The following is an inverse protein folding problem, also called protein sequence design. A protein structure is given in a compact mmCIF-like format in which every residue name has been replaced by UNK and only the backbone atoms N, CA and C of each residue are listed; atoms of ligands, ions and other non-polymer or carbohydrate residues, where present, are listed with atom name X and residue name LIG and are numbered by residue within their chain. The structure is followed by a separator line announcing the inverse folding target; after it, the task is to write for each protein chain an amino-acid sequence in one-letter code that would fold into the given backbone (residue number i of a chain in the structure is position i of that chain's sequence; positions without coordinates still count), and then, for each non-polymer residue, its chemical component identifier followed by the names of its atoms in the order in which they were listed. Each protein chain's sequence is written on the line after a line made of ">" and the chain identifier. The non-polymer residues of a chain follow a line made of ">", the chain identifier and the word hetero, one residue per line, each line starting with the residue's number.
data_IF_997288322971
#
_entry.id   IF_997288322971
#
_cell.length_a   1.000
_cell.length_b   1.000
_cell.length_c   1.000
_cell.angle_alpha   90.00
_cell.angle_beta   90.00
_cell.angle_gamma   90.00
#
_symmetry.space_group_name_H-M   'P 1'
#
loop_
_entity.id
_entity.type
_entity.pdbx_description
1 polymer ?
#
# COMPACT_ATOMS: atom_id res chain seq x y z
N UNK A 1 -22.15 2.05 8.66
CA UNK A 1 -22.26 0.59 7.94
C UNK A 1 -20.92 0.84 7.30
N UNK A 2 -20.28 -0.54 7.72
CA UNK A 2 -19.06 -0.09 6.77
C UNK A 2 -19.09 -1.99 5.38
N UNK A 3 -19.27 -1.31 4.37
CA UNK A 3 -19.04 -2.20 3.45
C UNK A 3 -17.90 -2.43 3.00
N UNK A 4 -17.51 -3.64 3.25
CA UNK A 4 -16.07 -4.34 3.02
C UNK A 4 -16.64 -5.21 1.72
N UNK A 5 -16.34 -4.97 0.46
CA UNK A 5 -15.84 -5.74 -0.85
C UNK A 5 -15.05 -5.62 -1.36
N UNK A 6 -14.59 -6.80 -1.88
CA UNK A 6 -13.48 -6.85 -2.48
C UNK A 6 -13.66 -6.60 -3.55
N UNK A 7 -12.92 -6.39 -4.43
CA UNK A 7 -12.83 -6.31 -6.39
C UNK A 7 -13.39 -7.56 -6.55
N UNK A 8 -14.97 -6.92 -7.71
CA UNK A 8 -15.24 -8.53 -8.10
C UNK A 8 -15.27 -8.63 -9.65
N UNK A 9 -15.03 -7.44 -10.04
CA UNK A 9 -14.73 -7.33 -11.70
C UNK A 9 -13.46 -7.34 -12.27
N UNK A 10 -12.52 -8.20 -12.78
CA UNK A 10 -11.29 -7.83 -13.13
C UNK A 10 -11.30 -7.59 -14.61
N UNK A 11 -11.12 -6.66 -15.22
CA UNK A 11 -11.28 -6.20 -16.84
C UNK A 11 -10.44 -5.68 -16.96
N UNK A 12 -9.47 -5.73 -17.81
CA UNK A 12 -8.41 -5.04 -18.68
C UNK A 12 -7.14 -4.43 -18.11
N UNK A 13 -6.93 -5.22 -16.61
CA UNK A 13 -6.05 -4.34 -15.31
C UNK A 13 -6.95 -3.65 -14.42
N UNK A 14 -8.27 -3.41 -14.43
CA UNK A 14 -9.27 -2.80 -13.60
C UNK A 14 -9.50 -3.49 -12.81
N UNK A 15 -9.58 -3.44 -11.81
CA UNK A 15 -10.26 -4.21 -10.33
C UNK A 15 -11.66 -3.40 -9.82
N UNK A 16 -12.37 -3.54 -10.23
CA UNK A 16 -13.77 -2.87 -9.82
C UNK A 16 -15.04 -3.61 -9.05
N UNK A 17 -15.61 -2.59 -8.32
CA UNK A 17 -16.81 -2.95 -7.78
C UNK A 17 -18.32 -2.26 -8.18
N UNK A 18 -18.93 -2.78 -8.09
CA UNK A 18 -20.32 -2.08 -8.24
C UNK A 18 -21.36 -2.67 -6.93
N UNK A 19 -22.53 -1.63 -6.91
CA UNK A 19 -23.50 -1.85 -6.09
C UNK A 19 -24.27 -0.88 -5.41
N UNK A 20 -25.22 -0.60 -4.70
CA UNK A 20 -26.07 -0.01 -4.09
C UNK A 20 -25.21 0.41 -2.99
N UNK A 21 -25.55 2.28 -2.80
CA UNK A 21 -24.93 2.38 -1.92
C UNK A 21 -26.21 3.61 -1.11
N UNK A 22 -26.58 3.92 -0.08
CA UNK A 22 -27.73 4.75 0.56
C UNK A 22 -26.90 5.91 0.40
N UNK A 23 -27.74 7.27 0.31
CA UNK A 23 -26.73 8.42 0.88
C UNK A 23 -25.95 8.21 1.87
N UNK A 24 -24.68 8.57 1.74
CA UNK A 24 -24.04 8.78 3.10
C UNK A 24 -22.68 9.07 3.10
N UNK A 25 -21.28 9.41 3.55
CA UNK A 25 -20.43 9.11 3.90
C UNK A 25 -19.36 8.10 3.40
N UNK A 26 -18.70 7.18 2.72
CA UNK A 26 -17.98 6.28 2.48
C UNK A 26 -16.86 6.19 2.62
N UNK A 27 -16.15 5.04 3.41
CA UNK A 27 -14.25 5.53 3.35
C UNK A 27 -14.22 3.68 2.30
N UNK A 28 -13.10 4.82 1.43
CA UNK A 28 -12.49 3.90 0.50
C UNK A 28 -11.08 3.40 1.30
N UNK A 29 -10.84 2.08 1.52
CA UNK A 29 -9.80 1.65 1.87
C UNK A 29 -9.29 0.89 1.02
N UNK A 30 -8.44 1.21 -0.21
CA UNK A 30 -7.69 0.08 -1.02
C UNK A 30 -6.26 -0.36 -0.23
N UNK A 31 -6.18 -1.61 -0.22
CA UNK A 31 -5.29 -2.65 0.03
C UNK A 31 -4.80 -3.36 -0.31
N UNK A 32 -3.61 -4.06 -0.11
CA UNK A 32 -2.74 -4.85 -0.93
C UNK A 32 -3.12 -6.38 -0.19
N UNK A 33 -3.26 -7.58 -0.87
CA UNK A 33 -2.88 -8.96 -0.46
C UNK A 33 -1.21 -9.00 0.37
N UNK A 34 -0.42 -8.10 0.54
CA UNK A 34 0.57 -8.16 0.82
C UNK A 34 1.07 -9.64 -0.01
N UNK A 35 1.02 -10.15 -1.09
CA UNK A 35 1.48 -10.81 -1.68
C UNK A 35 2.45 -11.09 -3.18
N UNK A 36 2.48 -10.28 -3.48
CA UNK A 36 3.75 -9.40 -4.58
C UNK A 36 4.55 -7.87 -4.16
N UNK A 37 3.76 -7.16 -3.33
CA UNK A 37 4.36 -6.04 -2.91
C UNK A 37 5.22 -6.33 -1.63
N UNK A 38 6.15 -6.34 -1.31
CA UNK A 38 7.23 -7.27 -0.22
C UNK A 38 8.58 -6.00 -0.11
N UNK A 39 9.10 -6.00 1.10
CA UNK A 39 10.83 -5.34 0.97
C UNK A 39 11.39 -5.64 0.43
N UNK A 40 11.96 -5.28 -0.43
CA UNK A 40 13.24 -5.72 -1.35
C UNK A 40 14.28 -6.27 -0.58
N UNK A 41 14.72 -7.31 -0.55
CA UNK A 41 15.86 -8.30 0.15
C UNK A 41 17.10 -8.69 0.10
N UNK A 42 17.17 -8.11 -2.06
CA UNK A 42 18.21 -7.83 -2.44
C UNK A 42 19.07 -7.05 -2.22
N UNK A 43 20.54 -7.12 -1.84
CA UNK A 43 21.56 -5.70 -1.55
C UNK A 43 21.52 -5.31 -3.09
N UNK A 44 20.97 -4.08 -3.45
CA UNK A 44 21.53 -3.52 -4.39
C UNK A 44 23.04 -3.35 -4.60
N UNK A 45 23.82 -3.80 -5.64
CA UNK A 45 25.34 -3.30 -5.71
C UNK A 45 25.51 -2.28 -6.29
N UNK A 46 24.83 -0.70 -7.08
CA UNK A 46 25.00 -0.12 -7.12
C UNK A 46 23.92 1.15 -7.19
N UNK A 47 24.38 2.28 -5.98
CA UNK A 47 23.46 3.38 -5.64
C UNK A 47 23.68 4.34 -7.12
N UNK A 48 22.34 4.64 -7.32
CA UNK A 48 22.21 5.85 -8.25
C UNK A 48 22.91 7.33 -7.62
N UNK A 49 23.63 7.70 -8.27
CA UNK A 49 23.82 9.49 -8.69
C UNK A 49 22.75 10.30 -8.08
N UNK A 50 22.73 11.35 -7.47
CA UNK A 50 21.01 11.86 -8.00
C UNK A 50 21.68 13.32 -7.52
N UNK A 51 22.79 13.55 -7.61
CA UNK A 51 23.29 15.08 -7.91
C UNK A 51 24.59 15.47 -8.32
N UNK A 52 24.88 16.18 -9.25
CA UNK A 52 26.46 16.28 -9.85
C UNK A 52 26.64 17.35 -9.67
N UNK A 53 28.47 17.87 -9.65
CA UNK A 53 28.09 19.48 -10.04
C UNK A 53 29.30 19.86 -11.15
N UNK A 54 28.80 20.70 -11.89
CA UNK A 54 29.41 21.30 -13.64
C UNK A 54 30.49 21.36 -13.37
N UNK A 55 31.26 22.34 -14.35
CA UNK A 55 32.77 22.63 -14.13
C UNK A 55 32.49 24.26 -13.47
N UNK A 56 31.45 24.92 -13.41
CA UNK A 56 31.59 26.09 -12.31
C UNK A 56 31.53 25.34 -10.54
N UNK A 57 31.20 24.27 -10.44
CA UNK A 57 31.00 23.89 -9.01
C UNK A 57 29.38 23.92 -8.46
N UNK A 58 28.50 24.37 -9.56
CA UNK A 58 27.59 24.82 -9.11
C UNK A 58 26.55 22.82 -9.26
N UNK A 59 25.44 22.85 -8.07
CA UNK A 59 24.96 21.46 -8.07
C UNK A 59 23.65 21.54 -8.58
N UNK A 60 23.41 20.82 -9.39
CA UNK A 60 22.33 19.70 -10.22
C UNK A 60 21.91 18.76 -9.92
N UNK A 61 20.48 18.40 -10.11
CA UNK A 61 19.93 17.53 -10.07
C UNK A 61 20.38 16.27 -11.39
N UNK A 62 20.28 14.70 -11.57
CA UNK A 62 20.78 14.32 -12.14
C UNK A 62 19.31 13.93 -13.20
N UNK A 63 19.42 13.36 -14.28
CA UNK A 63 18.63 13.13 -15.11
C UNK A 63 17.42 12.57 -14.83
N UNK A 64 17.89 11.18 -14.32
CA UNK A 64 17.21 10.19 -13.35
C UNK A 64 16.22 10.51 -12.24
N UNK A 65 17.06 11.10 -11.83
CA UNK A 65 16.46 11.44 -10.44
C UNK A 65 15.60 13.11 -10.69
N UNK A 66 15.51 13.32 -11.26
CA UNK A 66 14.47 14.46 -11.86
C UNK A 66 13.26 13.22 -12.53
N UNK A 67 13.43 12.65 -12.98
CA UNK A 67 12.45 11.51 -13.81
C UNK A 67 11.64 11.19 -12.16
N UNK A 68 12.59 10.67 -11.52
CA UNK A 68 11.85 10.33 -9.90
C UNK A 68 11.15 10.86 -9.55
N UNK A 69 11.62 12.10 -9.49
CA UNK A 69 10.87 13.70 -9.11
C UNK A 69 9.64 13.85 -9.16
N UNK A 70 10.03 13.31 -10.83
CA UNK A 70 8.55 14.02 -11.88
C UNK A 70 7.49 12.40 -11.46
N UNK A 71 8.01 12.04 -11.14
CA UNK A 71 7.07 10.04 -11.07
C UNK A 71 6.18 10.23 -9.38
N UNK A 72 7.10 10.78 -8.74
CA UNK A 72 6.71 11.12 -7.41
C UNK A 72 5.38 12.37 -7.37
N UNK A 73 6.58 13.20 -8.21
CA UNK A 73 5.03 14.59 -8.21
C UNK A 73 3.41 14.39 -8.33
N UNK A 74 3.83 13.09 -9.65
CA UNK A 74 2.38 12.94 -10.51
C UNK A 74 1.65 11.61 -9.15
N UNK A 75 1.94 11.14 -8.02
CA UNK A 75 1.94 10.07 -6.88
C UNK A 75 1.12 11.20 -6.14
N UNK A 76 1.50 12.35 -5.95
CA UNK A 76 1.23 13.54 -4.50
C UNK A 76 0.47 14.57 -5.15
N UNK A 77 0.64 14.04 -6.44
CA UNK A 77 -1.07 15.61 -7.13
C UNK A 77 -2.39 14.32 -6.98
N UNK A 78 -2.45 14.70 -5.44
CA UNK A 78 -4.23 13.65 -5.24
C UNK A 78 -5.47 13.90 -6.14
N UNK A 79 -5.15 15.32 -6.51
CA UNK A 79 -6.16 16.02 -7.40
C UNK A 79 -6.20 15.67 -8.90
N UNK A 80 -5.06 15.62 -9.13
CA UNK A 80 -5.16 15.51 -10.88
C UNK A 80 -4.76 16.75 -11.44
N UNK A 81 -4.40 18.19 -10.52
CA UNK A 81 -4.91 19.13 -11.93
C UNK A 81 -3.35 19.84 -11.75
N UNK A 82 -2.40 18.92 -11.50
CA UNK A 82 -0.85 19.50 -11.96
C UNK A 82 -0.49 20.57 -11.52
N UNK A 83 -0.57 20.85 -9.97
CA UNK A 83 -0.50 21.77 -8.68
C UNK A 83 -0.25 20.57 -7.41
N UNK A 84 0.70 21.38 -6.55
CA UNK A 84 0.39 20.43 -5.39
C UNK A 84 0.19 21.48 -4.10
N UNK A 85 -1.21 21.41 -3.85
CA UNK A 85 -1.55 22.22 -2.48
C UNK A 85 -1.20 21.91 -1.29
N UNK A 86 -1.08 22.51 0.14
CA UNK A 86 -0.51 22.25 1.43
C UNK A 86 -0.98 21.14 1.91
N UNK A 87 -2.34 20.45 1.27
CA UNK A 87 -2.83 19.66 2.06
C UNK A 87 -2.09 18.54 1.18
N UNK A 88 -1.75 18.30 -0.02
CA UNK A 88 -0.80 17.24 -0.68
C UNK A 88 0.68 17.41 -0.38
N UNK A 89 1.17 18.51 -0.07
CA UNK A 89 2.43 18.29 0.21
C UNK A 89 2.32 17.94 1.69
N UNK A 90 1.41 18.37 2.41
CA UNK A 90 1.56 17.93 3.77
C UNK A 90 1.54 15.87 4.24
N UNK A 91 0.55 15.53 2.69
CA UNK A 91 0.61 13.97 2.70
C UNK A 91 1.97 13.69 2.58
N UNK A 92 2.63 14.13 1.29
CA UNK A 92 4.32 13.91 1.15
C UNK A 92 4.98 14.19 2.38
N UNK A 93 5.23 15.16 3.27
CA UNK A 93 5.96 15.31 4.23
C UNK A 93 5.81 14.17 5.75
N UNK A 94 4.65 13.74 5.60
CA UNK A 94 3.68 13.10 6.66
C UNK A 94 4.27 11.63 6.01
N UNK A 95 4.80 11.21 5.24
CA UNK A 95 5.27 10.30 4.37
C UNK A 95 6.59 10.11 4.76
N UNK A 96 7.65 11.09 4.40
CA UNK A 96 9.03 11.39 3.86
C UNK A 96 9.43 11.90 5.92
N UNK A 97 9.07 12.58 6.34
CA UNK A 97 9.48 13.26 7.57
C UNK A 97 8.85 12.79 8.92
N UNK A 98 7.67 12.60 8.73
CA UNK A 98 6.71 12.25 9.95
C UNK A 98 6.61 13.61 10.29
N UNK A 99 6.56 14.86 9.75
CA UNK A 99 5.94 15.97 10.03
C UNK A 99 5.00 17.08 8.88
N UNK A 100 4.99 17.92 9.44
CA UNK A 100 3.92 18.56 8.58
C UNK A 100 4.52 19.84 8.55
N UNK A 101 3.55 20.53 7.26
CA UNK A 101 4.42 21.71 6.88
C UNK A 101 3.33 22.62 7.56
N UNK A 102 3.87 23.54 8.30
CA UNK A 102 2.49 24.88 8.75
C UNK A 102 2.22 25.51 7.53
N UNK A 103 1.25 26.68 8.10
CA UNK A 103 0.71 27.48 6.79
C UNK A 103 1.98 28.94 6.80
N UNK A 104 2.98 28.69 7.74
CA UNK A 104 3.84 30.02 7.91
C UNK A 104 5.07 29.57 6.90
N UNK A 105 5.62 28.47 7.15
CA UNK A 105 6.37 27.71 6.83
C UNK A 105 6.54 27.92 5.04
N UNK A 106 4.67 26.88 4.76
CA UNK A 106 4.63 26.87 3.46
C UNK A 106 4.20 28.58 3.05
N UNK A 107 3.85 29.47 3.41
CA UNK A 107 3.88 30.94 2.94
C UNK A 107 5.04 31.19 2.23
N UNK A 108 6.72 31.15 3.02
CA UNK A 108 7.49 30.94 2.71
C UNK A 108 8.00 30.46 1.29
N UNK A 109 7.39 29.13 1.32
CA UNK A 109 7.68 27.88 0.07
C UNK A 109 6.98 28.92 -0.81
N UNK A 110 5.80 29.31 -1.08
CA UNK A 110 5.45 30.13 -2.12
C UNK A 110 5.76 31.47 -2.34
N UNK A 111 6.62 31.73 -1.32
CA UNK A 111 7.60 32.95 -2.14
C UNK A 111 8.72 32.77 -2.67
N UNK A 112 9.50 31.56 -2.58
CA UNK A 112 10.96 31.14 -2.88
C UNK A 112 10.70 30.13 -4.00
N UNK A 113 9.53 29.49 -4.33
CA UNK A 113 9.48 28.72 -5.14
C UNK A 113 8.43 28.74 -6.37
N UNK A 114 8.37 28.38 -7.43
CA UNK A 114 7.57 28.09 -8.55
C UNK A 114 6.25 28.17 -8.63
N UNK A 115 5.26 28.72 -7.90
CA UNK A 115 3.87 28.47 -7.89
C UNK A 115 2.72 28.85 -8.85
N UNK A 116 1.75 28.12 -8.59
CA UNK A 116 0.64 28.89 -9.53
C UNK A 116 -0.65 28.83 -8.85
N UNK A 117 -1.48 29.56 -8.77
CA UNK A 117 -2.66 29.72 -7.63
C UNK A 117 -2.61 29.11 -6.06
N UNK A 118 -1.35 29.69 -5.97
CA UNK A 118 -0.73 29.36 -4.32
C UNK A 118 -0.30 27.64 -4.20
N UNK A 119 -0.27 27.14 -5.42
CA UNK A 119 -0.08 25.57 -5.16
C UNK A 119 1.29 25.48 -5.75
N UNK A 120 2.17 24.45 -5.34
CA UNK A 120 3.48 24.11 -5.98
C UNK A 120 3.41 23.47 -7.41
N UNK A 121 3.88 24.62 -8.50
CA UNK A 121 4.79 23.43 -9.55
C UNK A 121 5.30 22.17 -9.40
N UNK A 122 5.36 21.45 -10.45
CA UNK A 122 6.36 20.37 -10.72
C UNK A 122 7.86 21.18 -10.50
N UNK A 123 8.06 21.86 -11.28
CA UNK A 123 9.43 22.41 -11.54
C UNK A 123 9.47 23.39 -9.57
N UNK A 124 8.85 24.00 -9.30
CA UNK A 124 8.85 24.59 -8.09
C UNK A 124 9.25 23.19 -6.97
N UNK A 125 8.31 22.46 -7.02
CA UNK A 125 8.92 20.42 -6.45
C UNK A 125 10.27 20.79 -7.08
N UNK A 126 11.02 21.02 -8.33
CA UNK A 126 12.49 19.99 -8.21
C UNK A 126 12.99 21.17 -7.37
N UNK A 127 12.91 22.75 -7.69
CA UNK A 127 13.88 23.39 -7.01
C UNK A 127 13.79 23.20 -6.06
N UNK A 128 12.78 23.03 -5.09
CA UNK A 128 12.82 22.47 -3.56
C UNK A 128 13.58 21.43 -3.16
N UNK A 129 13.81 19.98 -4.07
CA UNK A 129 14.54 19.06 -3.68
C UNK A 129 16.07 19.94 -3.89
N UNK A 130 16.40 20.49 -5.49
CA UNK A 130 17.57 21.38 -5.14
C UNK A 130 18.10 21.97 -4.49
N UNK A 131 17.30 22.98 -3.83
CA UNK A 131 17.76 23.36 -2.48
C UNK A 131 17.85 22.55 -1.17
N UNK A 132 17.37 21.74 -0.82
CA UNK A 132 17.90 20.60 0.07
C UNK A 132 18.81 20.21 -0.09
N UNK A 133 19.04 19.67 -1.10
CA UNK A 133 20.70 19.47 -1.53
C UNK A 133 21.68 20.06 -1.65
N UNK A 134 21.56 21.41 -1.74
CA UNK A 134 22.56 22.43 -1.90
C UNK A 134 22.52 22.72 -0.19
N UNK A 135 21.55 23.07 0.55
CA UNK A 135 21.75 23.01 1.83
C UNK A 135 23.05 22.07 2.79
N UNK A 136 23.06 20.75 1.73
CA UNK A 136 23.46 19.96 2.43
C UNK A 136 25.16 19.66 1.73
N UNK A 137 25.34 20.91 0.85
CA UNK A 137 26.63 21.03 0.29
C UNK A 137 26.87 19.81 -0.99
N UNK A 138 25.82 19.18 -1.42
CA UNK A 138 24.96 17.88 -2.74
C UNK A 138 25.61 16.95 -1.93
N UNK A 139 25.40 16.76 -0.34
CA UNK A 139 25.44 15.26 0.36
C UNK A 139 23.97 14.69 0.14
N UNK A 140 23.61 13.73 -0.72
CA UNK A 140 22.16 13.26 -1.17
C UNK A 140 21.64 12.21 0.29
N UNK A 141 21.89 12.20 1.46
CA UNK A 141 21.53 11.23 2.69
C UNK A 141 20.37 12.03 3.11
N UNK A 142 19.71 12.97 3.11
CA UNK A 142 18.43 13.30 3.32
C UNK A 142 17.72 12.99 2.44
N UNK A 143 17.72 12.95 0.79
CA UNK A 143 16.75 12.97 -0.63
C UNK A 143 16.49 11.64 -0.31
N UNK A 144 18.10 10.28 0.06
CA UNK A 144 17.43 9.20 0.33
C UNK A 144 16.81 8.42 1.15
N UNK A 145 16.41 9.37 2.15
CA UNK A 145 15.55 9.14 2.77
C UNK A 145 14.23 9.17 2.46
N UNK A 146 13.77 10.54 1.63
CA UNK A 146 12.77 10.70 1.07
C UNK A 146 12.30 9.69 0.08
N UNK A 147 13.29 9.28 -0.90
CA UNK A 147 12.69 8.23 -1.97
C UNK A 147 13.03 6.98 -1.46
N UNK A 148 13.59 6.45 -0.23
CA UNK A 148 13.23 5.14 0.20
C UNK A 148 11.80 4.84 1.25
N UNK A 149 11.32 6.10 1.46
CA UNK A 149 10.31 6.30 2.00
C UNK A 149 8.74 6.41 1.36
N UNK A 150 9.28 6.95 -0.33
CA UNK A 150 8.46 7.07 -1.06
C UNK A 150 7.99 5.19 -1.97
N UNK A 151 9.32 4.69 -1.64
CA UNK A 151 9.08 3.16 -1.66
C UNK A 151 9.68 3.13 -2.98
N UNK A 152 11.02 3.96 -3.30
CA UNK A 152 12.22 3.48 -4.51
C UNK A 152 13.30 3.13 -3.41
N UNK A 153 13.76 2.26 -4.70
CA UNK A 153 15.34 1.39 -4.06
C UNK A 153 16.51 2.04 -4.55
N UNK A 154 17.85 1.71 -4.24
CA UNK A 154 18.95 2.39 -4.40
C UNK A 154 19.56 2.85 -5.96
N UNK A 155 18.31 2.12 -6.45
CA UNK A 155 18.72 2.13 -8.49
C UNK A 155 18.09 2.57 -8.76
N UNK A 156 16.84 3.82 -8.33
CA UNK A 156 15.54 4.53 -8.56
C UNK A 156 14.40 3.61 -9.10
N UNK A 157 14.87 2.49 -8.86
CA UNK A 157 13.59 1.84 -9.07
C UNK A 157 11.76 1.68 -8.03
N UNK A 158 10.99 2.06 -8.45
CA UNK A 158 9.44 1.51 -7.27
C UNK A 158 9.28 -0.05 -6.99
N UNK A 159 9.91 -0.08 -6.09
CA UNK A 159 9.68 -1.59 -5.57
C UNK A 159 9.09 -1.98 -4.52
N UNK A 160 8.81 -0.84 -3.39
CA UNK A 160 7.90 -0.94 -2.24
C UNK A 160 6.62 0.01 -2.25
N UNK A 161 6.46 0.28 -3.51
CA UNK A 161 5.50 1.03 -3.46
C UNK A 161 4.80 0.55 -4.84
N UNK A 162 2.98 1.24 -4.87
CA UNK A 162 2.13 0.69 -6.24
C UNK A 162 0.94 1.68 -6.24
N UNK A 163 1.63 2.87 -7.08
CA UNK A 163 0.08 4.28 -7.52
C UNK A 163 -0.48 3.14 -7.87
N UNK A 164 -1.75 3.69 -7.79
CA UNK A 164 -2.92 3.47 -8.36
C UNK A 164 -3.93 4.43 -8.76
N UNK A 165 -4.97 4.52 -8.85
CA UNK A 165 -5.97 5.37 -9.70
C UNK A 165 -7.53 4.83 -9.36
N UNK A 166 -7.94 5.74 -8.40
CA UNK A 166 -9.62 5.36 -8.52
C UNK A 166 -10.41 6.54 -8.94
N UNK A 167 -11.52 5.57 -9.85
CA UNK A 167 -12.18 5.93 -10.71
C UNK A 167 -13.63 5.68 -9.85
N UNK A 168 -14.53 6.86 -9.77
CA UNK A 168 -15.56 6.57 -8.70
C UNK A 168 -16.89 7.04 -9.37
N UNK A 169 -17.78 6.07 -9.77
CA UNK A 169 -18.71 6.73 -10.65
C UNK A 169 -19.85 6.70 -9.91
N UNK A 170 -21.23 7.11 -9.74
CA UNK A 170 -22.49 7.30 -9.00
C UNK A 170 -23.80 7.64 -10.34
N UNK A 171 -24.69 6.99 -10.51
CA UNK A 171 -26.03 7.20 -11.41
C UNK A 171 -26.63 8.01 -10.78
N UNK A 172 -26.46 8.60 -9.48
CA UNK A 172 -27.96 9.79 -8.83
C UNK A 172 -27.50 11.02 -8.06
N UNK A 173 -25.78 11.15 -8.66
CA UNK A 173 -25.05 12.14 -8.10
C UNK A 173 -23.92 12.43 -8.35
N UNK A 174 -23.13 13.34 -8.19
CA UNK A 174 -22.13 13.97 -8.44
C UNK A 174 -20.87 13.41 -7.10
N UNK A 175 -20.59 12.55 -6.76
CA UNK A 175 -19.71 12.39 -6.26
C UNK A 175 -18.54 13.18 -5.76
N UNK A 176 -18.52 13.09 -4.74
CA UNK A 176 -17.12 13.85 -3.82
C UNK A 176 -15.88 13.17 -3.50
N UNK A 177 -14.76 13.53 -3.80
CA UNK A 177 -14.38 12.20 -3.05
C UNK A 177 -13.25 12.90 -2.80
N UNK A 178 -11.92 12.94 -1.03
CA UNK A 178 -11.27 13.06 -0.66
C UNK A 178 -10.49 12.77 -0.21
N UNK A 179 -8.77 12.94 -0.54
CA UNK A 179 -8.00 12.22 0.50
C UNK A 179 -7.82 12.31 1.77
N UNK A 180 -7.86 11.08 2.77
CA UNK A 180 -7.94 11.22 4.01
C UNK A 180 -6.85 10.27 4.21
N UNK A 181 -5.72 11.62 5.25
CA UNK A 181 -5.17 10.62 6.09
C UNK A 181 -5.66 9.06 6.72
N UNK A 182 -5.12 8.11 6.79
CA UNK A 182 -5.27 6.94 7.16
C UNK A 182 -4.32 7.11 8.70
N UNK A 183 -5.20 7.53 9.78
CA UNK A 183 -3.94 7.07 11.40
C UNK A 183 -3.87 5.91 11.07
N UNK A 184 -2.45 4.93 12.24
CA UNK A 184 -2.86 3.97 12.35
C UNK A 184 -3.70 3.22 12.81
N UNK A 185 -3.91 2.20 11.65
CA UNK A 185 -5.42 1.48 11.62
C UNK A 185 -5.37 0.86 12.60
N UNK A 186 -6.39 0.84 14.26
CA UNK A 186 -6.15 -0.43 15.16
C UNK A 186 -6.31 -1.65 14.91
N UNK A 187 -6.37 -2.29 13.57
CA UNK A 187 -6.57 -3.23 13.22
C UNK A 187 -8.04 -3.45 12.58
N UNK A 188 -8.46 -2.11 11.83
CA UNK A 188 -9.78 -2.19 11.61
C UNK A 188 -9.94 -2.45 10.33
N UNK A 189 -9.22 -2.45 9.63
CA UNK A 189 -8.97 -2.75 8.73
C UNK A 189 -8.72 -4.63 8.50
N UNK A 190 -8.20 -5.50 9.71
CA UNK A 190 -8.09 -6.80 9.52
C UNK A 190 -9.66 -7.04 9.58
N UNK A 191 -9.94 -6.18 10.77
CA UNK A 191 -11.54 -6.80 11.28
C UNK A 191 -12.52 -6.66 10.51
N UNK A 192 -12.23 -5.75 9.34
CA UNK A 192 -13.18 -5.71 8.51
C UNK A 192 -13.18 -6.94 7.58
N UNK A 193 -11.75 -7.17 7.10
CA UNK A 193 -11.25 -8.56 6.27
C UNK A 193 -12.05 -9.29 6.80
N UNK A 194 -11.53 -9.95 8.24
CA UNK A 194 -12.24 -11.05 8.85
C UNK A 194 -14.04 -11.12 9.26
N UNK A 195 -14.42 -9.95 8.94
CA UNK A 195 -15.91 -9.77 8.49
C UNK A 195 -16.57 -10.15 7.28
N UNK A 196 -15.24 -9.78 6.36
CA UNK A 196 -16.03 -9.82 5.20
C UNK A 196 -15.63 -11.56 4.78
N UNK A 197 -14.34 -11.84 5.35
CA UNK A 197 -15.15 -13.41 5.15
C UNK A 197 -15.86 -14.86 5.72
N UNK A 198 -15.73 -14.24 7.24
CA UNK A 198 -16.79 -14.80 7.97
C UNK A 198 -18.33 -14.98 7.19
N UNK A 199 -18.58 -13.54 6.55
CA UNK A 199 -19.88 -13.60 5.72
C UNK A 199 -19.50 -14.16 4.53
N UNK A 200 -18.75 -14.58 3.76
CA UNK A 200 -18.80 -15.01 2.49
C UNK A 200 -17.87 -16.17 2.07
N UNK A 201 -17.54 -16.22 2.80
CA UNK A 201 -16.10 -17.75 2.79
C UNK A 201 -17.35 -19.42 3.78
N UNK A 202 -16.56 -20.25 2.81
CA UNK A 202 -16.80 -21.63 2.84
C UNK A 202 -16.49 -21.57 4.38
N UNK A 203 -17.15 -22.54 5.30
CA UNK A 203 -16.66 -22.45 7.07
C UNK A 203 -16.52 -24.12 6.90
N UNK A 204 -15.10 -24.40 7.14
CA UNK A 204 -14.97 -25.86 7.28
C UNK A 204 -14.29 -25.79 8.79
N UNK A 205 -14.77 -27.04 9.71
CA UNK A 205 -13.66 -26.73 10.93
C UNK A 205 -12.67 -27.92 10.57
N UNK A 206 -11.91 -27.45 11.41
CA UNK A 206 -10.59 -28.18 11.60
C UNK A 206 -10.15 -29.19 12.13
N UNK A 207 -9.78 -30.65 11.18
CA UNK A 207 -9.27 -31.63 11.51
C UNK A 207 -8.89 -32.14 12.60
N UNK A 208 -9.69 -32.40 14.34
CA UNK A 208 -8.92 -33.32 15.27
C UNK A 208 -9.31 -31.58 16.19
N UNK A 209 -9.76 -30.22 15.81
CA UNK A 209 -10.69 -29.59 16.96
C UNK A 209 -12.07 -28.82 16.75
N UNK A 210 -12.94 -29.05 16.96
CA UNK A 210 -14.35 -28.91 17.10
C UNK A 210 -14.27 -27.08 17.20
N UNK A 211 -13.50 -26.41 18.00
CA UNK A 211 -13.41 -25.20 18.54
C UNK A 211 -12.74 -24.46 17.50
N UNK A 212 -11.89 -24.82 16.55
CA UNK A 212 -11.49 -24.31 15.42
C UNK A 212 -12.17 -24.44 14.00
N UNK A 213 -12.59 -23.27 13.59
CA UNK A 213 -12.90 -22.94 12.05
C UNK A 213 -12.19 -22.20 11.52
N UNK A 214 -12.17 -22.66 9.98
CA UNK A 214 -11.53 -22.12 8.72
C UNK A 214 -12.07 -21.58 8.07
N UNK A 215 -12.40 -20.56 8.41
CA UNK A 215 -13.28 -19.65 6.56
C UNK A 215 -12.27 -19.34 5.48
N UNK A 216 -12.59 -19.70 4.41
CA UNK A 216 -12.18 -19.40 2.83
C UNK A 216 -12.64 -19.04 1.85
N UNK A 217 -12.55 -17.83 1.84
CA UNK A 217 -13.03 -16.93 0.87
C UNK A 217 -12.18 -17.06 -0.83
N UNK A 218 -12.40 -18.01 -1.20
CA UNK A 218 -12.00 -17.94 -2.64
C UNK A 218 -12.89 -17.07 -4.04
N UNK A 219 -11.88 -15.78 -4.64
CA UNK A 219 -11.92 -15.28 -5.87
C UNK A 219 -11.08 -15.94 -7.50
N UNK A 220 -10.99 -15.99 -8.49
CA UNK A 220 -10.97 -16.13 -9.42
C UNK A 220 -9.20 -15.80 -8.64
N UNK A 221 -8.96 -14.43 -8.61
CA UNK A 221 -7.46 -13.79 -8.75
C UNK A 221 -6.80 -14.17 -7.18
N UNK A 222 -7.61 -14.24 -6.22
CA UNK A 222 -7.14 -14.76 -4.84
C UNK A 222 -7.83 -15.12 -3.67
N UNK A 223 -7.19 -15.88 -2.92
CA UNK A 223 -8.11 -16.30 -1.59
C UNK A 223 -7.52 -16.07 -0.17
N UNK A 224 -8.66 -15.34 0.52
CA UNK A 224 -8.38 -15.51 1.91
C UNK A 224 -8.76 -16.37 3.04
N UNK A 225 -7.79 -16.40 3.76
CA UNK A 225 -8.20 -17.93 4.92
C UNK A 225 -8.27 -16.74 6.38
N UNK A 226 -9.03 -17.37 6.88
CA UNK A 226 -9.76 -16.87 8.12
C UNK A 226 -9.68 -17.66 9.24
N UNK A 227 -8.82 -17.69 10.42
CA UNK A 227 -9.27 -18.68 11.96
C UNK A 227 -10.06 -18.05 12.78
N UNK A 228 -11.27 -18.48 12.90
CA UNK A 228 -11.73 -18.18 14.12
C UNK A 228 -11.77 -19.37 15.00
N UNK A 229 -11.25 -18.67 16.64
CA UNK A 229 -11.15 -19.47 17.43
C UNK A 229 -12.21 -19.86 18.90
N UNK A 230 -12.95 -20.43 18.76
CA UNK A 230 -14.33 -20.40 19.60
C UNK A 230 -13.75 -21.21 20.71
N UNK A 231 -12.46 -21.75 21.14
CA UNK A 231 -12.03 -21.92 22.86
C UNK A 231 -12.08 -20.94 23.43
N UNK A 232 -11.71 -20.98 24.52
CA UNK A 232 -11.53 -19.88 26.14
C UNK A 232 -9.83 -20.22 25.66
N UNK A 233 -9.24 -20.40 25.19
CA UNK A 233 -7.58 -21.01 25.17
C UNK A 233 -6.85 -20.67 24.10
N UNK A 234 -5.40 -19.75 24.01
CA UNK A 234 -4.97 -19.53 22.85
C UNK A 234 -4.62 -20.70 22.55
N UNK A 235 -5.16 -20.89 20.76
CA UNK A 235 -4.16 -21.67 20.12
C UNK A 235 -2.94 -21.15 18.88
N UNK A 236 -2.30 -21.99 18.99
CA UNK A 236 -1.68 -21.71 17.77
C UNK A 236 -1.27 -23.08 16.77
N UNK A 237 -1.84 -22.68 15.45
CA UNK A 237 -2.08 -23.39 14.26
C UNK A 237 -0.92 -23.22 13.20
N UNK A 238 -0.56 -24.71 12.58
CA UNK A 238 0.37 -24.88 12.09
C UNK A 238 -0.16 -25.05 10.30
N UNK A 239 0.21 -24.04 9.18
CA UNK A 239 -0.12 -23.88 8.01
C UNK A 239 0.58 -24.48 7.30
N UNK A 240 0.31 -25.45 6.23
CA UNK A 240 1.18 -25.78 5.14
C UNK A 240 0.55 -25.87 4.00
N UNK A 241 1.32 -25.23 2.90
CA UNK A 241 0.79 -25.17 1.69
C UNK A 241 1.94 -25.57 0.63
N UNK A 242 2.58 -26.42 1.25
CA UNK A 242 3.88 -27.47 -0.03
C UNK A 242 3.06 -27.90 -1.03
N UNK A 243 1.34 -28.46 -0.72
CA UNK A 243 1.18 -29.41 -2.09
C UNK A 243 -0.04 -27.97 -2.79
N UNK A 244 0.66 -26.81 -2.52
CA UNK A 244 -0.44 -25.79 -3.39
C UNK A 244 0.69 -25.69 -4.95
N UNK A 245 0.47 -25.31 -5.84
CA UNK A 245 1.17 -25.31 -7.29
C UNK A 245 0.94 -23.65 -7.70
N UNK A 246 1.70 -23.24 -7.83
CA UNK A 246 1.68 -21.99 -9.19
C UNK A 246 1.42 -20.61 -7.96
N UNK A 247 1.41 -21.00 -6.33
CA UNK A 247 0.76 -20.24 -5.27
C UNK A 247 1.69 -19.05 -4.91
N UNK A 248 1.76 -17.73 -4.76
CA UNK A 248 1.95 -17.00 -3.47
C UNK A 248 1.58 -16.87 -2.59
N UNK A 249 2.15 -16.44 -1.36
CA UNK A 249 1.16 -16.19 -0.25
C UNK A 249 1.82 -14.89 0.80
N UNK A 250 1.10 -14.46 1.35
CA UNK A 250 1.53 -13.10 2.21
C UNK A 250 2.80 -13.20 3.51
N UNK A 251 2.65 -14.30 3.48
CA UNK A 251 3.54 -14.92 4.72
C UNK A 251 5.06 -15.27 4.05
N UNK A 252 5.03 -15.51 2.63
CA UNK A 252 6.37 -15.66 2.06
C UNK A 252 6.99 -17.11 2.69
N UNK A 253 6.39 -17.80 2.96
CA UNK A 253 6.69 -19.45 3.38
C UNK A 253 5.38 -20.04 3.28
N UNK A 254 5.98 -21.14 3.10
CA UNK A 254 5.15 -22.33 2.40
C UNK A 254 5.00 -22.98 3.69
N UNK A 255 5.17 -23.09 4.71
CA UNK A 255 4.80 -23.71 5.90
C UNK A 255 5.12 -22.42 7.26
N UNK A 256 4.37 -22.18 8.43
CA UNK A 256 4.55 -20.99 8.98
C UNK A 256 3.14 -21.85 9.76
N UNK A 257 3.63 -20.75 10.95
CA UNK A 257 3.07 -20.72 12.46
C UNK A 257 1.93 -19.64 12.58
N UNK A 258 0.74 -19.68 13.03
CA UNK A 258 -0.30 -18.72 13.40
C UNK A 258 -0.46 -18.86 15.18
N UNK A 259 -0.97 -17.89 15.77
CA UNK A 259 -1.36 -17.45 17.02
C UNK A 259 -2.65 -17.01 17.30
N UNK A 260 -3.69 -17.54 17.79
CA UNK A 260 -5.38 -17.12 17.70
C UNK A 260 -5.36 -16.76 18.94
N UNK A 261 -6.00 -15.83 19.29
CA UNK A 261 -6.17 -15.51 20.71
C UNK A 261 -7.26 -16.08 20.98
N UNK A 262 -8.25 -16.10 22.25
CA UNK A 262 -9.47 -17.09 22.65
C UNK A 262 -10.48 -15.99 21.69
N UNK A 263 -11.80 -17.23 21.09
CA UNK A 263 -13.02 -16.00 20.97
C UNK A 263 -12.67 -14.98 20.52
N UNK A 264 -11.57 -15.51 19.27
CA UNK A 264 -11.02 -14.51 18.15
C UNK A 264 -11.15 -14.89 17.14
N UNK A 265 -10.58 -13.78 15.38
CA UNK A 265 -10.71 -14.26 14.28
C UNK A 265 -9.59 -13.48 14.27
N UNK A 266 -8.59 -13.93 13.37
CA UNK A 266 -7.29 -13.78 12.81
C UNK A 266 -7.38 -13.81 11.31
N UNK A 267 -6.87 -12.74 10.63
CA UNK A 267 -6.65 -13.13 8.94
C UNK A 267 -5.46 -14.06 9.19
N UNK A 268 -5.32 -15.54 8.65
CA UNK A 268 -4.19 -16.40 8.78
C UNK A 268 -3.22 -16.19 6.96
N UNK A 269 -3.76 -16.13 6.02
CA UNK A 269 -2.76 -15.75 5.04
C UNK A 269 -4.14 -15.33 3.56
N UNK A 270 -3.38 -14.43 2.75
CA UNK A 270 -3.65 -13.83 1.48
C UNK A 270 -2.67 -15.21 0.47
N UNK A 271 -3.85 -15.68 -0.48
CA UNK A 271 -3.34 -16.43 -1.26
C UNK A 271 -3.25 -16.12 -3.05
N UNK A 272 -2.43 -15.81 -3.91
CA UNK A 272 -2.41 -15.35 -5.05
C UNK A 272 -1.77 -16.05 -6.12
N UNK A 273 -1.65 -16.76 -7.68
CA UNK A 273 -1.10 -17.17 -8.57
C UNK A 273 0.40 -16.22 -8.86
N UNK A 274 1.04 -17.28 -8.67
CA UNK A 274 2.67 -16.81 -9.05
C UNK A 274 2.78 -16.23 -10.27
N UNK A 275 1.99 -16.69 -10.88
CA UNK A 275 1.99 -16.79 -12.58
C UNK A 275 0.30 -17.13 -13.44
N UNK A 276 -0.08 -15.73 -12.89
CA UNK A 276 -1.59 -15.44 -13.77
C UNK A 276 -1.95 -16.32 -14.89
N UNK A 277 -0.78 -16.64 -15.99
CA UNK A 277 -0.91 -16.92 -17.30
C UNK A 277 -1.15 -18.52 -17.00
N UNK A 278 -1.21 -19.33 -15.87
CA UNK A 278 -0.61 -20.62 -15.83
C UNK A 278 -1.88 -21.19 -14.69
N UNK A 279 -2.34 -22.48 -14.74
CA UNK A 279 -3.23 -22.77 -13.72
C UNK A 279 -2.39 -22.75 -12.08
N UNK A 280 -3.31 -22.63 -11.20
CA UNK A 280 -2.93 -22.35 -9.66
C UNK A 280 -3.53 -23.20 -9.02
N UNK A 281 -3.14 -24.37 -7.78
CA UNK A 281 -3.82 -24.98 -6.90
C UNK A 281 -3.54 -25.07 -5.56
N UNK A 282 -4.97 -23.79 -4.87
CA UNK A 282 -4.41 -23.87 -3.53
C UNK A 282 -4.78 -25.56 -2.62
N UNK A 283 -4.11 -25.32 -2.57
CA UNK A 283 -4.24 -27.16 -0.98
C UNK A 283 -3.40 -26.17 0.33
N UNK A 284 -4.54 -26.28 0.94
CA UNK A 284 -3.46 -26.17 2.49
C UNK A 284 -4.07 -27.22 3.79
N UNK A 285 -3.03 -27.83 4.34
CA UNK A 285 -3.36 -28.57 5.03
C UNK A 285 -2.83 -27.25 6.62
N UNK A 286 -4.31 -27.57 7.95
CA UNK A 286 -4.40 -26.95 9.17
C UNK A 286 -4.17 -28.09 9.93
N UNK A 287 -3.09 -27.88 11.27
CA UNK A 287 -3.21 -28.85 12.27
C UNK A 287 -2.57 -27.88 13.56
N UNK A 288 -2.80 -28.01 14.94
CA UNK A 288 -1.98 -27.57 16.00
C UNK A 288 -0.80 -28.04 15.68
N UNK A 289 0.30 -27.24 16.56
CA UNK A 289 1.04 -27.58 16.86
C UNK A 289 1.34 -28.08 18.51
N UNK A 290 1.66 -29.16 18.73
CA UNK A 290 2.04 -30.04 19.34
C UNK A 290 3.03 -29.62 20.17
#
# INVERSE_FOLDING_TARGET
>A
MVVISFFKLFSKKVFGWTGELGPGIYWLIPFTTGCRLRKEIQPITEEAQLVYRDETGELFLTKEFRSTLSDIFEVIDLDGNGLLSLEEYNFFELRTSGEKCDEDAWAVCRENFDTKKNELTRQGFMDLNLMEANDREGDPRDLWVTLLSMGYNKALELTEACPFVIDVYADKCKPRIKAVHMEPCSGQLEKAVCKSVLSKGDAKVMDGNENIIVHTHKCDTWITSVIENKSGDKVIIHINNELSKNCINNRGLNIFAVEVAPKSTMVCQHVMPLNERQEWIYYCVYSLIS
#
